data_IF_532184993605
#
_entry.id   IF_532184993605
#
_cell.length_a   1.000
_cell.length_b   1.000
_cell.length_c   1.000
_cell.angle_alpha   90.00
_cell.angle_beta   90.00
_cell.angle_gamma   90.00
#
_symmetry.space_group_name_H-M   'P 1'
#
loop_
_entity.id
_entity.type
_entity.pdbx_description
1 polymer ?
#
# COMPACT_ATOMS: atom_id res chain seq x y z
N UNK A 1 -3.10 -13.45 6.37
CA UNK A 1 -3.59 -13.21 5.19
C UNK A 1 -3.19 -11.84 5.17
N UNK A 2 -2.18 -10.77 5.78
CA UNK A 2 -1.89 -9.68 5.76
C UNK A 2 -0.44 -9.71 4.64
N UNK A 3 0.24 -10.68 4.42
CA UNK A 3 0.98 -10.15 2.94
C UNK A 3 0.73 -10.26 1.72
N UNK A 4 -0.74 -10.49 1.60
CA UNK A 4 -1.01 -10.44 -0.31
C UNK A 4 -2.06 -8.68 -0.36
N UNK A 5 -2.79 -8.39 1.04
CA UNK A 5 -3.26 -7.04 0.98
C UNK A 5 -1.71 -6.02 0.88
N UNK A 6 -0.50 -6.05 1.44
CA UNK A 6 0.36 -5.10 0.90
C UNK A 6 0.71 -5.08 -0.19
N UNK A 7 0.86 -6.38 -0.82
CA UNK A 7 1.41 -6.89 -2.00
C UNK A 7 0.20 -6.06 -3.10
N UNK A 8 -1.10 -5.96 -3.12
CA UNK A 8 -1.78 -5.19 -3.60
C UNK A 8 -1.72 -3.57 -3.66
N UNK A 9 -1.42 -3.36 -2.04
CA UNK A 9 -1.57 -1.84 -2.03
C UNK A 9 -0.23 -1.36 -3.08
N UNK A 10 1.01 -2.27 -2.68
CA UNK A 10 1.89 -1.75 -3.68
C UNK A 10 1.72 -1.98 -4.77
N UNK A 11 1.04 -2.97 -5.85
CA UNK A 11 0.56 -3.14 -7.14
C UNK A 11 0.13 -1.43 -7.63
N UNK A 12 -1.24 -1.03 -6.62
CA UNK A 12 -2.12 0.00 -6.96
C UNK A 12 -1.15 1.26 -7.12
N UNK A 13 -0.06 1.41 -6.15
CA UNK A 13 0.69 2.05 -5.92
C UNK A 13 1.91 2.33 -7.05
N UNK A 14 1.63 1.57 -8.03
CA UNK A 14 2.86 1.12 -8.98
C UNK A 14 2.61 1.58 -10.29
N UNK A 15 0.91 1.34 -10.44
CA UNK A 15 -0.29 1.75 -11.22
C UNK A 15 -0.36 3.20 -11.75
N UNK A 16 0.09 3.94 -10.26
CA UNK A 16 -0.77 5.46 -10.44
C UNK A 16 -1.55 5.85 -9.60
N UNK A 17 -1.95 4.99 -8.35
CA UNK A 17 -2.37 5.56 -7.47
C UNK A 17 -1.94 6.20 -6.25
N UNK A 18 -2.59 7.43 -6.24
CA UNK A 18 -1.80 8.03 -4.60
C UNK A 18 -2.14 7.27 -3.40
N UNK A 19 -1.34 8.17 -2.59
CA UNK A 19 -1.78 7.66 -1.19
C UNK A 19 -2.85 7.34 -0.66
N UNK A 20 -3.78 8.95 -0.55
CA UNK A 20 -5.04 9.29 -0.58
C UNK A 20 -6.10 8.27 -0.97
N UNK A 21 -5.86 7.89 -2.12
CA UNK A 21 -6.65 7.21 -2.87
C UNK A 21 -6.56 5.48 -2.48
N UNK A 22 -5.15 5.62 -1.97
CA UNK A 22 -5.11 4.17 -1.69
C UNK A 22 -5.63 3.96 -0.03
N UNK A 23 -5.24 5.05 0.55
CA UNK A 23 -5.76 5.51 1.81
C UNK A 23 -7.75 5.03 2.09
N UNK A 24 -8.17 5.79 1.45
CA UNK A 24 -9.52 6.03 1.20
C UNK A 24 -10.17 4.88 0.72
N UNK A 25 -9.74 4.02 -0.11
CA UNK A 25 -10.19 3.00 -0.89
C UNK A 25 -9.97 1.44 0.65
N UNK A 26 -9.34 1.81 1.18
CA UNK A 26 -8.64 0.82 1.88
C UNK A 26 -9.64 0.90 3.62
N UNK A 27 -9.96 1.78 3.74
CA UNK A 27 -10.15 2.73 5.24
C UNK A 27 -8.96 2.80 6.04
N UNK A 28 -7.80 2.90 5.61
CA UNK A 28 -6.65 3.14 6.38
C UNK A 28 -5.92 4.58 6.52
N UNK A 29 -5.03 4.77 7.23
CA UNK A 29 -4.88 6.03 7.24
C UNK A 29 -3.65 6.31 6.34
N UNK A 30 -3.54 6.91 5.41
CA UNK A 30 -2.22 7.39 4.82
C UNK A 30 -0.94 7.29 4.91
N UNK A 31 -0.58 6.94 6.56
CA UNK A 31 0.88 6.64 7.10
C UNK A 31 1.08 5.37 7.38
N UNK A 32 -0.10 4.75 6.89
CA UNK A 32 -0.19 3.25 7.13
C UNK A 32 0.53 2.77 5.61
N UNK A 33 -0.61 3.31 4.59
CA UNK A 33 0.17 3.15 3.09
C UNK A 33 1.57 3.35 2.67
N UNK A 34 2.00 4.10 3.60
CA UNK A 34 3.62 4.43 3.62
C UNK A 34 4.73 3.14 3.99
N UNK A 35 3.83 2.95 5.39
CA UNK A 35 4.71 2.46 6.05
C UNK A 35 4.63 0.63 5.65
N UNK A 36 3.50 0.14 4.52
CA UNK A 36 3.15 -1.19 4.32
C UNK A 36 4.10 -1.13 2.70
N UNK A 37 4.30 -0.19 1.94
CA UNK A 37 5.12 -0.23 0.93
C UNK A 37 6.39 0.15 1.31
N UNK A 38 7.13 0.42 2.48
CA UNK A 38 8.14 1.04 2.89
C UNK A 38 8.58 -1.17 3.05
N UNK A 39 7.79 -1.88 3.45
CA UNK A 39 8.11 -3.03 3.60
C UNK A 39 7.82 -3.82 3.13
N UNK A 40 7.38 -3.34 1.33
CA UNK A 40 7.24 -4.71 0.35
C UNK A 40 8.81 -4.22 -0.20
N UNK A 41 9.35 -3.18 -0.36
CA UNK A 41 10.45 -2.56 -1.03
C UNK A 41 11.72 -3.34 -0.77
N UNK A 42 11.70 -3.35 0.85
CA UNK A 42 12.97 -3.62 2.12
C UNK A 42 12.77 -5.60 1.69
N UNK A 43 12.24 -6.12 1.22
CA UNK A 43 12.00 -7.87 0.66
C UNK A 43 12.24 -8.08 -0.45
N UNK A 44 12.23 -7.04 -1.34
CA UNK A 44 13.18 -7.68 -2.85
C UNK A 44 14.27 -7.64 -3.29
#
# INVERSE_FOLDING_TARGET
>A
MAGVVNSMIAAEYAAGATISELAERWGIDPRQVIERLARVDSQS
#
